data_IF_121515057009
#
_entry.id   IF_121515057009
#
_cell.length_a   1.000
_cell.length_b   1.000
_cell.length_c   1.000
_cell.angle_alpha   90.00
_cell.angle_beta   90.00
_cell.angle_gamma   90.00
#
_symmetry.space_group_name_H-M   'P 1'
#
loop_
_entity.id
_entity.type
_entity.pdbx_description
1 polymer ?
#
# COMPACT_ATOMS: atom_id res chain seq x y z
N UNK A 1 -16.98 -4.21 -2.91
CA UNK A 1 -15.77 -5.03 -3.26
C UNK A 1 -15.06 -4.40 -4.57
N UNK A 2 -15.84 -4.84 -5.53
CA UNK A 2 -15.88 -4.96 -7.08
C UNK A 2 -15.16 -2.96 -7.50
N UNK A 3 -16.07 -1.98 -6.94
CA UNK A 3 -15.80 -0.42 -6.72
C UNK A 3 -14.35 0.07 -6.58
N UNK A 4 -13.86 -0.46 -5.21
CA UNK A 4 -12.86 -0.33 -4.25
C UNK A 4 -11.45 -1.20 -4.73
N UNK A 5 -11.45 -2.37 -5.76
CA UNK A 5 -10.66 -3.26 -6.11
C UNK A 5 -10.09 -2.41 -7.62
N UNK A 6 -11.51 -1.69 -8.55
CA UNK A 6 -11.05 -1.66 -9.62
C UNK A 6 -10.93 0.09 -9.66
N UNK A 7 -10.89 0.70 -8.75
CA UNK A 7 -9.92 2.21 -8.73
C UNK A 7 -8.72 1.88 -8.25
N UNK A 8 -8.70 1.19 -7.24
CA UNK A 8 -6.73 1.13 -6.39
C UNK A 8 -6.07 0.08 -7.82
N UNK A 9 -6.30 -0.86 -8.16
CA UNK A 9 -5.61 -0.92 -9.12
C UNK A 9 -4.76 -0.43 -9.99
N UNK A 10 -5.65 0.45 -11.02
CA UNK A 10 -5.47 1.39 -12.15
C UNK A 10 -4.48 2.65 -10.84
N UNK A 11 -4.51 3.10 -10.23
CA UNK A 11 -4.12 3.75 -9.44
C UNK A 11 -2.68 3.60 -8.71
N UNK A 12 -2.37 2.08 -8.67
CA UNK A 12 -1.17 1.98 -8.10
C UNK A 12 0.17 1.65 -9.40
N UNK A 13 -0.95 0.85 -10.37
CA UNK A 13 0.10 0.85 -11.49
C UNK A 13 0.27 2.57 -11.68
N UNK A 14 -0.17 3.47 -11.86
CA UNK A 14 0.01 4.53 -12.51
C UNK A 14 1.11 4.96 -11.48
N UNK A 15 1.03 4.95 -9.99
CA UNK A 15 1.99 4.95 -9.12
C UNK A 15 3.58 4.35 -9.33
N UNK A 16 2.95 3.34 -9.78
CA UNK A 16 4.62 2.58 -10.26
C UNK A 16 5.27 3.12 -11.59
N UNK A 17 4.39 3.20 -12.56
CA UNK A 17 5.03 3.77 -13.67
C UNK A 17 5.43 5.68 -13.52
N UNK A 18 4.97 6.31 -12.52
CA UNK A 18 5.85 7.19 -12.19
C UNK A 18 7.24 7.52 -11.35
N UNK A 19 7.21 6.23 -10.84
CA UNK A 19 8.29 5.58 -10.01
C UNK A 19 9.66 5.43 -10.63
N UNK A 20 9.07 4.42 -12.09
CA UNK A 20 9.63 3.98 -13.09
C UNK A 20 10.55 5.12 -13.78
N UNK A 21 9.37 6.07 -14.40
CA UNK A 21 10.10 6.99 -14.91
C UNK A 21 10.78 7.96 -14.19
N UNK A 22 10.77 8.26 -12.64
CA UNK A 22 11.60 9.21 -12.01
C UNK A 22 12.89 8.78 -11.81
N UNK A 23 12.81 6.90 -11.68
CA UNK A 23 13.74 6.64 -11.07
C UNK A 23 14.85 6.29 -12.69
N UNK A 24 14.17 6.55 -13.73
CA UNK A 24 14.82 6.61 -15.03
C UNK A 24 15.44 7.98 -15.08
N UNK A 25 15.19 8.87 -14.84
CA UNK A 25 15.44 10.47 -15.05
C UNK A 25 16.27 10.90 -14.13
N UNK A 26 16.47 10.48 -12.82
CA UNK A 26 17.56 10.26 -11.91
C UNK A 26 18.58 9.20 -11.92
N UNK A 27 18.18 8.20 -12.70
CA UNK A 27 19.89 7.17 -13.50
C UNK A 27 19.94 6.31 -12.25
N UNK A 28 18.75 6.52 -11.10
CA UNK A 28 19.61 5.66 -9.84
C UNK A 28 18.05 4.96 -9.03
N UNK A 29 17.76 4.03 -8.77
CA UNK A 29 17.07 3.50 -8.00
C UNK A 29 16.14 4.63 -6.70
N UNK A 30 15.00 4.54 -6.03
CA UNK A 30 14.13 5.51 -5.20
C UNK A 30 13.94 4.42 -3.96
N UNK A 31 14.85 3.26 -3.40
CA UNK A 31 14.26 2.52 -2.32
C UNK A 31 12.92 2.99 -2.08
N UNK A 32 12.96 4.25 -1.31
CA UNK A 32 12.24 4.65 -0.11
C UNK A 32 11.34 4.89 -0.74
N UNK A 33 10.79 5.31 -1.71
CA UNK A 33 9.11 5.48 -2.62
C UNK A 33 8.41 3.93 -2.58
N UNK A 34 9.77 3.00 -3.52
CA UNK A 34 9.44 1.34 -3.82
C UNK A 34 8.85 0.98 -2.48
N UNK A 35 10.02 1.17 -1.21
CA UNK A 35 9.08 0.57 0.09
C UNK A 35 7.60 0.87 0.58
N UNK A 36 7.12 2.50 0.31
CA UNK A 36 6.20 2.77 0.15
C UNK A 36 5.05 1.74 -0.30
N UNK A 37 5.13 1.65 -1.48
CA UNK A 37 4.30 0.52 -2.41
C UNK A 37 4.39 -0.06 -2.45
N UNK A 38 5.30 -1.17 -1.86
CA UNK A 38 5.38 -2.15 -1.00
C UNK A 38 5.09 -2.63 0.27
N UNK A 39 4.71 -1.39 0.88
CA UNK A 39 4.40 -1.95 2.20
C UNK A 39 3.11 -2.60 2.60
N UNK A 40 3.45 -3.60 3.60
CA UNK A 40 2.01 -4.39 4.26
C UNK A 40 1.66 -3.41 5.54
N UNK A 41 0.63 -3.99 5.82
CA UNK A 41 -0.01 -3.61 6.97
C UNK A 41 0.22 -4.38 8.62
N UNK A 42 0.65 -5.14 7.88
CA UNK A 42 0.91 -6.36 8.99
C UNK A 42 2.46 -6.66 8.97
N UNK A 43 3.39 -7.34 9.58
CA UNK A 43 4.67 -8.15 9.57
C UNK A 43 4.43 -9.25 9.23
N UNK A 44 4.80 -10.27 9.30
CA UNK A 44 5.25 -11.63 9.23
C UNK A 44 5.01 -12.15 10.13
N UNK A 45 5.72 -11.90 11.42
CA UNK A 45 5.73 -12.21 12.97
C UNK A 45 4.50 -12.32 13.21
N UNK A 46 3.61 -10.61 13.19
CA UNK A 46 2.26 -10.70 13.57
C UNK A 46 1.27 -11.51 12.59
N UNK A 47 1.53 -11.78 11.47
CA UNK A 47 0.52 -12.49 10.76
C UNK A 47 0.19 -14.06 11.15
N UNK A 48 1.51 -14.59 12.04
CA UNK A 48 1.69 -15.82 12.56
C UNK A 48 0.95 -15.34 14.26
N UNK A 49 0.77 -14.68 14.65
CA UNK A 49 0.17 -14.57 16.01
C UNK A 49 -1.51 -14.99 16.06
N UNK A 50 -1.52 -15.71 17.25
CA UNK A 50 -3.07 -16.41 17.36
C UNK A 50 -3.94 -15.23 17.63
N UNK A 51 -3.73 -14.12 18.14
CA UNK A 51 -4.41 -13.23 19.02
C UNK A 51 -5.14 -12.28 17.55
N UNK A 52 -3.70 -12.03 16.64
CA UNK A 52 -4.15 -11.29 15.06
C UNK A 52 -4.73 -12.39 14.07
N UNK A 53 -5.12 -13.10 13.76
CA UNK A 53 -5.83 -14.46 13.62
C UNK A 53 -7.13 -14.57 14.03
N UNK A 54 -7.20 -14.89 15.44
CA UNK A 54 -8.54 -14.17 15.96
C UNK A 54 -9.23 -13.03 15.87
N UNK A 55 -8.29 -11.74 15.32
CA UNK A 55 -9.66 -10.76 15.00
C UNK A 55 -10.63 -10.99 13.56
N UNK A 56 -10.20 -11.64 13.13
CA UNK A 56 -10.97 -12.45 11.82
C UNK A 56 -12.11 -13.11 12.11
N UNK A 57 -12.07 -13.37 13.43
CA UNK A 57 -13.08 -14.72 13.96
C UNK A 57 -14.68 -14.88 13.76
N UNK A 58 -15.07 -13.24 14.10
CA UNK A 58 -16.06 -12.65 13.56
C UNK A 58 -16.59 -11.95 12.23
N UNK A 59 -17.60 -11.97 11.34
CA UNK A 59 -17.61 -11.41 10.34
C UNK A 59 -17.05 -9.26 10.73
N UNK A 60 -17.82 -9.30 12.05
CA UNK A 60 -17.67 -7.46 12.00
C UNK A 60 -16.19 -7.15 12.65
N UNK A 61 -15.55 -8.06 13.13
CA UNK A 61 -13.58 -8.35 13.60
C UNK A 61 -12.89 -7.80 11.92
N UNK A 62 -13.30 -9.02 11.25
CA UNK A 62 -12.78 -8.94 9.67
C UNK A 62 -13.08 -7.80 9.12
N UNK A 63 -14.39 -7.04 8.73
CA UNK A 63 -14.57 -5.95 8.29
C UNK A 63 -13.78 -4.99 9.04
N UNK A 64 -13.17 -4.52 10.34
CA UNK A 64 -12.57 -3.93 10.64
C UNK A 64 -11.26 -3.68 9.58
N UNK A 65 -10.68 -5.04 10.12
CA UNK A 65 -9.14 -5.27 9.86
C UNK A 65 -9.42 -4.70 8.25
N UNK A 66 -10.25 -4.74 7.00
CA UNK A 66 -10.35 -4.62 6.02
C UNK A 66 -10.50 -3.30 5.97
N UNK A 67 -11.08 -2.61 6.38
CA UNK A 67 -11.33 -0.99 6.27
C UNK A 67 -9.77 -0.49 7.39
N UNK A 68 -9.23 -1.29 8.14
CA UNK A 68 -7.74 -0.47 8.46
C UNK A 68 -6.91 -0.61 7.08
N UNK A 69 -6.52 -2.03 6.41
CA UNK A 69 -6.22 -2.49 5.38
C UNK A 69 -5.82 -1.39 4.24
N UNK A 70 -7.66 -1.03 3.87
CA UNK A 70 -8.01 -0.53 3.12
C UNK A 70 -7.33 1.28 3.77
N UNK A 71 -7.38 1.86 4.40
CA UNK A 71 -6.72 3.57 5.01
C UNK A 71 -5.42 3.34 5.06
N UNK A 72 -4.45 2.03 5.13
CA UNK A 72 -3.11 2.12 4.79
C UNK A 72 -2.66 2.04 3.90
N UNK A 73 -3.48 1.22 3.31
CA UNK A 73 -2.86 1.32 1.45
C UNK A 73 -2.77 2.68 0.41
N UNK A 74 -3.98 3.12 1.08
CA UNK A 74 -4.08 4.50 0.71
C UNK A 74 -3.15 5.61 1.11
N UNK A 75 -2.98 5.65 2.36
CA UNK A 75 -1.91 6.50 2.95
C UNK A 75 -0.85 5.92 2.30
N UNK A 76 -0.09 4.83 2.07
CA UNK A 76 1.04 4.36 1.50
C UNK A 76 1.32 5.31 0.32
N UNK A 77 0.12 4.86 -0.83
CA UNK A 77 0.16 5.57 -1.93
C UNK A 77 0.08 6.82 -2.09
N UNK A 78 -0.51 7.73 -0.96
CA UNK A 78 -0.55 9.39 -0.80
C UNK A 78 0.99 9.54 -0.97
N UNK A 79 1.66 9.00 0.35
CA UNK A 79 2.91 9.48 0.83
C UNK A 79 3.82 9.08 -0.61
N UNK A 80 3.48 7.80 -1.36
CA UNK A 80 4.51 7.75 -2.38
C UNK A 80 4.43 8.58 -3.16
N UNK A 81 3.42 8.87 -4.14
CA UNK A 81 2.81 9.96 -4.75
C UNK A 81 3.27 11.56 -4.50
N UNK A 82 3.21 12.09 -3.54
CA UNK A 82 3.28 13.46 -2.77
C UNK A 82 5.10 13.21 -2.88
N UNK A 83 5.72 12.08 -2.24
CA UNK A 83 7.28 11.91 -2.52
C UNK A 83 7.73 12.48 -4.36
N UNK A 84 6.72 11.76 -5.06
CA UNK A 84 7.68 11.63 -6.35
C UNK A 84 7.26 13.19 -7.16
N UNK A 85 6.59 13.53 -6.52
CA UNK A 85 5.71 14.94 -7.38
C UNK A 85 7.05 16.36 -6.98
N UNK A 86 7.96 15.85 -4.75
CA UNK A 86 8.62 16.54 -4.87
C UNK A 86 10.35 16.25 -5.62
N UNK A 87 10.00 15.07 -6.32
CA UNK A 87 11.50 15.32 -7.48
C UNK A 87 10.76 15.28 -8.81
N UNK A 88 9.84 16.13 -9.20
CA UNK A 88 9.51 16.93 -10.90
C UNK A 88 10.80 18.08 -10.47
#
# INVERSE_FOLDING_TARGET
>A
FDTAISFRLPQLKDAWRALYAAEARQKRPLPRIRALLTALPVSSAQSEQPAFLAQCATRAGCEQLMMEWQQFFRQKQRQAINQLEELK
#
